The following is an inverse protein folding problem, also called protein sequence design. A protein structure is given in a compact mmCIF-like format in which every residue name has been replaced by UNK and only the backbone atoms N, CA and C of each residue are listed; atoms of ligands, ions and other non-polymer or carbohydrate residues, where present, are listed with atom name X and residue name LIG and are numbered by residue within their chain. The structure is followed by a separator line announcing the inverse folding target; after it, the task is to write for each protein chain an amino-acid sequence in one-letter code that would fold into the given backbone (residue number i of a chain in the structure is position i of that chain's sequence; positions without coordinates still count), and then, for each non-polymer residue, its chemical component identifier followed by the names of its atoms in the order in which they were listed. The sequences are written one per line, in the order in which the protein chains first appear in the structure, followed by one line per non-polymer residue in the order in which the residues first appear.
data_IF_058831556592
#
_entry.id   IF_058831556592
#
_cell.length_a   1.000
_cell.length_b   1.000
_cell.length_c   1.000
_cell.angle_alpha   90.00
_cell.angle_beta   90.00
_cell.angle_gamma   90.00
#
_symmetry.space_group_name_H-M   'P 1'
#
loop_
_entity.id
_entity.type
_entity.pdbx_description
1 polymer ?
#
# COMPACT_ATOMS: atom_id res chain seq x y z
N UNK A 1 -32.00 -3.25 19.46
CA UNK A 1 -30.77 -3.81 18.59
C UNK A 1 -31.48 -4.45 17.20
N UNK A 2 -31.54 -4.19 16.09
CA UNK A 2 -32.47 -4.83 14.89
C UNK A 2 -31.93 -6.34 14.65
N UNK A 3 -32.60 -7.07 13.74
CA UNK A 3 -32.07 -8.29 13.78
C UNK A 3 -30.90 -8.20 12.62
N UNK A 4 -30.88 -7.36 11.61
CA UNK A 4 -29.72 -7.08 10.62
C UNK A 4 -28.24 -6.69 11.55
N UNK A 5 -28.88 -5.74 12.74
CA UNK A 5 -27.25 -5.44 13.30
C UNK A 5 -26.94 -6.32 14.06
N UNK A 6 -27.95 -7.24 14.52
CA UNK A 6 -26.95 -8.45 15.18
C UNK A 6 -25.99 -9.62 13.97
N UNK A 7 -27.22 -9.80 13.65
CA UNK A 7 -26.29 -10.68 12.16
C UNK A 7 -25.05 -9.77 11.64
N UNK A 8 -24.86 -8.65 11.93
CA UNK A 8 -23.30 -7.84 10.65
C UNK A 8 -22.39 -8.51 12.25
N UNK A 9 -23.03 -8.07 13.64
CA UNK A 9 -22.08 -8.29 14.90
C UNK A 9 -21.00 -9.77 14.42
N UNK A 10 -22.21 -10.70 14.15
CA UNK A 10 -22.01 -12.03 14.34
C UNK A 10 -21.21 -12.15 12.95
N UNK A 11 -21.69 -11.51 12.31
CA UNK A 11 -20.24 -11.84 10.67
C UNK A 11 -19.18 -10.90 10.87
N UNK A 12 -18.87 -10.00 11.37
CA UNK A 12 -17.57 -9.15 11.84
C UNK A 12 -17.05 -10.36 12.96
N UNK A 13 -17.71 -10.64 14.26
CA UNK A 13 -16.58 -11.85 14.81
C UNK A 13 -16.63 -13.01 14.45
N UNK A 14 -17.14 -13.47 13.42
CA UNK A 14 -16.78 -14.94 12.54
C UNK A 14 -15.33 -14.42 12.30
N UNK A 15 -15.59 -12.88 10.99
CA UNK A 15 -14.68 -13.19 10.31
C UNK A 15 -12.90 -12.71 10.88
N UNK A 16 -13.31 -11.88 11.74
CA UNK A 16 -12.02 -11.64 12.85
C UNK A 16 -11.65 -12.78 13.63
N UNK A 17 -12.31 -13.73 14.03
CA UNK A 17 -11.67 -15.14 14.33
C UNK A 17 -11.31 -15.51 13.73
N UNK A 18 -11.09 -15.99 11.99
CA UNK A 18 -10.52 -16.02 10.87
C UNK A 18 -9.55 -15.29 11.04
N UNK A 19 -9.02 -14.33 11.48
CA UNK A 19 -7.84 -13.51 11.15
C UNK A 19 -7.89 -12.10 10.52
N UNK A 20 -9.30 -11.61 10.13
CA UNK A 20 -9.47 -10.73 9.16
C UNK A 20 -9.68 -9.17 10.39
N UNK A 21 -8.34 -8.51 10.10
CA UNK A 21 -8.50 -7.35 10.85
C UNK A 21 -10.07 -6.33 10.24
N UNK A 22 -10.75 -6.54 9.37
CA UNK A 22 -12.14 -5.66 9.08
C UNK A 22 -12.42 -4.46 9.00
N UNK A 23 -11.27 -3.21 9.91
CA UNK A 23 -11.84 -1.69 10.40
C UNK A 23 -12.29 -1.11 9.42
N UNK A 24 -11.91 -1.29 7.89
CA UNK A 24 -12.55 -0.05 7.18
C UNK A 24 -14.08 -0.96 7.00
N UNK A 25 -13.58 -1.99 6.67
CA UNK A 25 -15.10 -3.25 6.35
C UNK A 25 -16.24 -2.89 7.18
N UNK A 26 -16.22 -3.17 8.79
CA UNK A 26 -16.74 -2.58 9.73
C UNK A 26 -17.40 -1.00 9.71
N UNK A 27 -16.50 -0.59 9.43
CA UNK A 27 -17.17 1.25 9.25
C UNK A 27 -18.18 0.95 8.37
N UNK A 28 -17.94 0.89 7.53
CA UNK A 28 -18.95 0.55 6.14
C UNK A 28 -19.87 -0.19 6.15
N UNK A 29 -20.18 -1.27 6.94
CA UNK A 29 -20.96 -2.58 6.84
C UNK A 29 -22.25 -1.60 8.11
N UNK A 30 -21.48 -0.50 8.80
CA UNK A 30 -22.60 -0.22 10.15
C UNK A 30 -22.93 0.94 9.25
N UNK A 31 -22.40 1.22 8.27
CA UNK A 31 -23.19 3.02 7.73
C UNK A 31 -24.17 1.99 6.89
N UNK A 32 -23.91 0.98 6.07
CA UNK A 32 -25.22 0.45 5.54
C UNK A 32 -25.82 -0.23 6.33
N UNK A 33 -26.35 -0.67 7.59
CA UNK A 33 -27.12 -1.07 8.14
C UNK A 33 -27.64 0.31 8.74
N UNK A 34 -26.63 0.97 8.89
CA UNK A 34 -27.81 2.63 9.19
C UNK A 34 -28.83 3.22 8.08
N UNK A 35 -28.68 2.81 7.11
CA UNK A 35 -29.13 3.11 5.92
C UNK A 35 -30.22 2.19 6.25
N UNK A 36 -30.06 0.95 5.59
CA UNK A 36 -31.47 0.25 5.87
C UNK A 36 -32.27 0.36 6.96
N UNK A 37 -31.70 0.60 8.12
CA UNK A 37 -32.69 0.98 9.50
C UNK A 37 -33.27 2.28 9.32
N UNK A 38 -32.72 3.19 8.35
CA UNK A 38 -33.56 4.38 7.96
C UNK A 38 -34.72 4.53 7.39
N UNK A 39 -34.20 3.42 6.34
CA UNK A 39 -35.16 3.04 5.24
C UNK A 39 -36.19 2.38 5.52
N UNK A 40 -36.50 1.64 6.97
CA UNK A 40 -37.52 0.74 7.22
C UNK A 40 -37.02 -0.80 6.75
N UNK A 41 -36.12 -1.21 6.20
CA UNK A 41 -35.32 -2.22 5.71
C UNK A 41 -35.53 -3.45 6.86
N UNK A 42 -35.73 -4.49 6.56
CA UNK A 42 -35.79 -5.42 7.27
C UNK A 42 -35.10 -6.58 6.29
N UNK A 43 -34.97 -6.37 5.04
CA UNK A 43 -33.86 -7.16 4.66
C UNK A 43 -32.81 -6.65 3.86
N UNK A 44 -31.56 -7.11 2.82
CA UNK A 44 -30.97 -6.67 2.35
C UNK A 44 -31.70 -7.08 0.89
N UNK A 45 -31.80 -5.71 -0.03
CA UNK A 45 -32.18 -6.34 -1.33
C UNK A 45 -31.13 -5.63 -2.38
N UNK A 46 -31.00 -6.29 -3.52
CA UNK A 46 -30.17 -5.45 -4.53
C UNK A 46 -29.92 -3.84 -4.92
N UNK A 47 -31.25 -4.14 -4.67
CA UNK A 47 -31.56 -2.28 -5.24
C UNK A 47 -30.92 -1.38 -3.83
N UNK A 48 -31.33 -1.60 -2.77
CA UNK A 48 -31.05 -0.93 -1.35
C UNK A 48 -29.57 -0.99 -1.30
N UNK A 49 -28.90 -2.31 -1.53
CA UNK A 49 -27.25 -2.30 -1.61
C UNK A 49 -26.95 -1.06 -2.51
N UNK A 50 -27.34 -1.00 -3.88
CA UNK A 50 -26.93 -0.46 -5.15
C UNK A 50 -26.96 1.32 -4.56
N UNK A 51 -28.12 1.05 -3.76
CA UNK A 51 -29.10 3.05 -3.93
C UNK A 51 -27.52 3.54 -2.35
N UNK A 52 -27.47 2.65 -1.86
CA UNK A 52 -26.47 2.81 -0.55
C UNK A 52 -24.64 3.06 -1.34
N UNK A 53 -24.58 1.82 -2.31
CA UNK A 53 -23.44 1.88 -2.82
C UNK A 53 -23.20 3.26 -3.49
N UNK A 54 -24.26 3.83 -4.03
CA UNK A 54 -24.02 5.23 -5.01
C UNK A 54 -24.69 6.71 -4.31
N UNK A 55 -24.72 6.39 -2.82
CA UNK A 55 -24.84 7.86 -2.10
C UNK A 55 -23.78 8.52 -2.18
N UNK A 56 -22.75 8.43 -2.24
CA UNK A 56 -21.52 9.32 -2.50
C UNK A 56 -21.87 9.69 -4.22
N UNK A 57 -22.33 11.53 -4.18
CA UNK A 57 -22.59 11.47 -5.65
C UNK A 57 -21.28 11.84 -6.19
N UNK A 58 -20.29 11.87 -5.91
CA UNK A 58 -19.13 12.54 -6.44
C UNK A 58 -18.04 11.27 -6.16
N UNK A 59 -18.80 9.82 -5.84
CA UNK A 59 -17.38 9.01 -5.45
C UNK A 59 -17.15 8.25 -7.50
N UNK A 60 -15.98 8.04 -7.74
CA UNK A 60 -15.05 7.45 -8.73
C UNK A 60 -16.46 5.62 -8.34
N UNK A 61 -16.30 5.80 -9.86
CA UNK A 61 -17.72 4.23 -10.14
C UNK A 61 -16.57 2.83 -9.49
N UNK A 62 -15.75 2.93 -9.55
CA UNK A 62 -14.43 1.47 -8.85
C UNK A 62 -14.82 1.58 -6.97
N UNK A 63 -14.84 3.11 -6.78
CA UNK A 63 -15.61 3.19 -5.29
C UNK A 63 -16.76 2.89 -4.62
N UNK A 64 -17.34 2.92 -5.52
CA UNK A 64 -19.34 2.23 -5.64
C UNK A 64 -18.99 1.12 -5.80
N UNK A 65 -17.99 0.20 -6.98
CA UNK A 65 -17.97 -1.18 -6.82
C UNK A 65 -17.36 -1.91 -5.56
N UNK A 66 -16.52 -0.99 -5.17
CA UNK A 66 -15.79 -1.17 -3.47
C UNK A 66 -16.68 -1.26 -2.69
N UNK A 67 -17.60 -0.47 -2.03
CA UNK A 67 -18.61 -0.49 -1.21
C UNK A 67 -19.67 -1.34 -1.55
N UNK A 68 -20.03 -2.01 -2.74
CA UNK A 68 -21.53 -3.04 -3.10
C UNK A 68 -20.21 -4.49 -2.73
N UNK A 69 -19.15 -4.63 -2.85
CA UNK A 69 -17.94 -5.71 -2.33
C UNK A 69 -18.30 -5.86 -1.09
N UNK A 70 -17.85 -4.65 -0.25
CA UNK A 70 -18.36 -4.90 1.19
C UNK A 70 -19.77 -6.10 1.81
N UNK A 71 -20.98 -4.89 0.87
CA UNK A 71 -22.19 -5.68 1.27
C UNK A 71 -22.09 -7.11 0.73
N UNK A 72 -21.59 -7.09 -0.53
CA UNK A 72 -22.04 -8.76 -1.05
C UNK A 72 -21.71 -9.58 0.04
N UNK A 73 -20.58 -9.67 0.92
CA UNK A 73 -19.77 -10.65 1.95
C UNK A 73 -20.07 -10.57 2.91
N UNK A 74 -21.61 -9.23 3.46
CA UNK A 74 -21.88 -10.04 4.65
C UNK A 74 -23.76 -10.40 3.85
N UNK A 75 -24.13 -9.88 2.66
CA UNK A 75 -25.06 -10.73 2.46
C UNK A 75 -25.06 -12.09 1.77
N UNK A 76 -23.93 -12.55 1.50
CA UNK A 76 -23.71 -14.22 1.46
C UNK A 76 -23.71 -14.67 3.01
N UNK A 77 -23.28 -14.19 3.87
CA UNK A 77 -23.40 -14.60 5.01
C UNK A 77 -25.11 -14.45 5.60
N UNK A 78 -25.48 -13.41 5.28
CA UNK A 78 -26.80 -13.34 6.08
C UNK A 78 -28.07 -14.32 4.92
N UNK A 79 -27.45 -14.62 3.97
CA UNK A 79 -28.39 -15.58 3.46
C UNK A 79 -28.49 -16.64 3.63
N UNK A 80 -27.23 -17.47 4.53
CA UNK A 80 -27.23 -18.76 4.62
C UNK A 80 -28.16 -18.93 5.99
N UNK A 81 -28.58 -17.74 6.63
CA UNK A 81 -29.55 -17.79 7.63
C UNK A 81 -30.96 -17.38 7.13
N UNK A 82 -30.83 -16.26 6.08
CA UNK A 82 -32.53 -15.46 5.88
C UNK A 82 -32.14 -15.67 4.36
N UNK A 83 -33.12 -16.90 3.87
CA UNK A 83 -33.30 -16.90 2.00
C UNK A 83 -33.73 -15.66 1.74
N UNK A 84 -34.30 -14.74 2.73
CA UNK A 84 -34.70 -13.53 1.52
C UNK A 84 -33.86 -12.81 1.30
N UNK A 85 -32.68 -12.80 1.57
CA UNK A 85 -31.86 -11.82 1.29
C UNK A 85 -31.55 -11.94 0.11
N UNK A 86 -31.32 -10.90 -0.62
CA UNK A 86 -30.23 -10.72 -1.98
C UNK A 86 -29.07 -10.45 -1.85
N UNK A 87 -28.20 -11.36 -2.81
CA UNK A 87 -26.89 -11.28 -3.02
C UNK A 87 -26.11 -11.00 -3.90
N UNK A 88 -25.81 -9.14 -4.38
CA UNK A 88 -25.47 -8.18 -5.19
C UNK A 88 -24.51 -9.18 -6.48
N UNK A 89 -24.56 -9.54 -7.60
CA UNK A 89 -23.95 -9.90 -8.15
C UNK A 89 -22.53 -9.14 -8.57
N UNK A 90 -21.37 -9.66 -8.99
CA UNK A 90 -19.83 -9.49 -9.00
C UNK A 90 -20.19 -8.38 -9.96
N UNK A 91 -20.81 -7.98 -11.62
CA UNK A 91 -20.52 -7.64 -12.41
C UNK A 91 -21.79 -6.23 -12.43
N UNK A 92 -22.45 -6.45 -11.60
CA UNK A 92 -23.51 -5.23 -10.88
C UNK A 92 -23.25 -3.71 -11.45
N UNK A 93 -22.22 -3.82 -11.01
CA UNK A 93 -21.23 -1.91 -11.47
C UNK A 93 -20.41 -2.32 -11.69
N UNK A 94 -20.22 -2.01 -13.34
CA UNK A 94 -19.13 -1.79 -14.34
C UNK A 94 -18.10 -1.18 -13.33
N UNK A 95 -16.70 -1.46 -13.27
CA UNK A 95 -16.09 -0.46 -13.20
C UNK A 95 -14.60 -1.44 -13.50
N UNK A 96 -13.68 -1.24 -14.92
CA UNK A 96 -12.83 -1.67 -14.77
C UNK A 96 -11.44 -0.62 -14.59
N UNK A 97 -10.93 -1.59 -13.41
CA UNK A 97 -9.65 -0.89 -13.03
C UNK A 97 -8.74 -0.48 -14.07
N UNK A 98 -8.30 0.46 -14.39
CA UNK A 98 -7.13 0.69 -15.62
C UNK A 98 -6.32 0.65 -14.61
N UNK A 99 -5.18 0.12 -14.25
CA UNK A 99 -3.98 0.14 -13.14
C UNK A 99 -3.04 1.70 -14.60
N UNK A 100 -3.40 2.26 -13.98
CA UNK A 100 -2.93 3.45 -14.40
C UNK A 100 -1.22 3.36 -14.48
N UNK A 101 -0.29 3.75 -15.05
CA UNK A 101 1.67 3.55 -14.74
C UNK A 101 1.44 4.58 -13.78
N UNK A 102 2.54 3.55 -13.60
CA UNK A 102 3.21 4.11 -12.07
C UNK A 102 4.22 5.71 -12.67
N UNK A 103 4.01 6.39 -11.56
CA UNK A 103 5.32 7.59 -11.71
C UNK A 103 6.67 7.05 -11.17
N UNK A 104 7.72 6.73 -11.88
CA UNK A 104 8.77 6.37 -11.67
C UNK A 104 9.95 7.89 -11.50
N UNK A 105 10.37 7.47 -9.92
CA UNK A 105 11.05 8.86 -9.95
C UNK A 105 12.59 8.52 -9.91
N UNK A 106 12.69 9.97 -10.99
CA UNK A 106 14.73 9.92 -10.67
C UNK A 106 15.26 9.87 -9.54
N UNK A 107 16.74 9.71 -9.57
CA UNK A 107 17.34 10.13 -8.58
C UNK A 107 17.08 11.30 -7.63
N UNK A 108 17.50 12.04 -8.92
CA UNK A 108 17.06 13.80 -8.31
C UNK A 108 15.66 14.38 -7.93
N UNK A 109 14.97 13.50 -8.17
CA UNK A 109 13.39 13.50 -7.72
C UNK A 109 13.65 13.07 -5.89
N UNK A 110 13.94 12.12 -5.82
CA UNK A 110 14.03 11.85 -4.95
C UNK A 110 15.02 12.29 -4.11
N UNK A 111 16.04 12.46 -4.59
CA UNK A 111 16.85 14.12 -3.69
C UNK A 111 16.50 14.80 -3.54
N UNK A 112 15.33 15.68 -4.24
CA UNK A 112 14.56 16.82 -4.14
C UNK A 112 12.98 16.70 -2.81
N UNK A 113 12.70 15.44 -3.34
CA UNK A 113 11.77 15.24 -2.16
C UNK A 113 12.57 14.56 -0.31
N UNK A 114 13.69 14.23 -0.42
CA UNK A 114 14.30 14.26 0.89
C UNK A 114 14.41 15.48 1.45
N UNK A 115 15.05 16.41 0.50
CA UNK A 115 15.62 17.88 0.71
C UNK A 115 13.81 18.61 1.34
N UNK A 116 12.81 18.31 0.60
CA UNK A 116 11.89 19.11 0.80
C UNK A 116 11.32 18.88 2.47
N UNK A 117 11.56 17.63 3.12
CA UNK A 117 11.33 17.29 4.40
C UNK A 117 11.86 18.52 5.53
N UNK A 118 12.80 19.10 4.97
CA UNK A 118 13.60 19.78 5.91
C UNK A 118 12.83 20.97 6.37
N UNK A 119 11.74 21.22 5.79
CA UNK A 119 10.89 22.76 6.01
C UNK A 119 10.14 21.57 7.22
N UNK A 120 9.82 20.71 7.22
CA UNK A 120 8.79 19.98 8.57
C UNK A 120 9.47 20.32 10.17
N UNK A 121 8.94 20.91 10.88
CA UNK A 121 8.85 21.31 12.22
C UNK A 121 8.41 20.33 13.47
N UNK A 122 8.77 19.61 14.10
CA UNK A 122 10.19 20.58 14.57
C UNK A 122 11.25 19.48 13.84
N UNK A 123 12.66 19.57 13.98
CA UNK A 123 14.24 19.11 12.93
C UNK A 123 14.26 17.81 13.15
N UNK A 124 13.45 17.31 14.78
CA UNK A 124 13.69 15.42 14.08
C UNK A 124 11.95 15.19 13.55
N UNK A 125 11.14 15.67 13.29
CA UNK A 125 9.83 15.11 12.24
C UNK A 125 10.53 15.26 10.74
N UNK A 126 11.28 15.95 10.51
CA UNK A 126 11.81 16.22 9.48
C UNK A 126 13.09 15.23 8.91
N UNK A 127 14.11 14.78 10.26
CA UNK A 127 14.42 13.38 9.97
C UNK A 127 14.28 12.47 9.99
N UNK A 128 12.40 12.00 10.97
CA UNK A 128 12.15 11.05 10.51
C UNK A 128 11.71 10.97 8.93
N UNK A 129 10.90 12.10 8.54
CA UNK A 129 10.59 11.74 7.01
C UNK A 129 11.25 11.39 6.03
N UNK A 130 12.79 12.20 6.04
CA UNK A 130 13.32 11.63 5.39
C UNK A 130 14.17 10.33 5.36
N UNK A 131 14.27 9.73 6.72
CA UNK A 131 14.76 8.51 6.46
C UNK A 131 13.41 7.52 5.98
N UNK A 132 12.36 7.61 6.69
CA UNK A 132 11.29 6.54 6.34
C UNK A 132 11.04 7.26 4.67
N UNK A 133 11.22 7.91 3.89
CA UNK A 133 11.18 8.55 2.74
C UNK A 133 12.13 7.39 1.36
N UNK A 134 13.64 7.57 2.25
CA UNK A 134 15.09 6.84 1.79
C UNK A 134 14.23 5.53 2.23
N UNK A 135 14.36 5.43 3.28
CA UNK A 135 13.95 3.29 3.13
C UNK A 135 13.15 3.02 2.40
N UNK A 136 12.13 3.64 2.08
CA UNK A 136 10.93 3.42 1.21
C UNK A 136 12.12 3.58 -0.33
N UNK A 137 12.65 3.92 -0.69
CA UNK A 137 13.18 4.24 -1.59
C UNK A 137 14.23 3.02 -1.82
N UNK A 138 14.92 3.29 -0.97
CA UNK A 138 15.96 2.58 -1.24
C UNK A 138 15.89 0.49 -0.63
N UNK A 139 14.64 0.32 -0.44
CA UNK A 139 14.38 -1.28 -0.41
C UNK A 139 12.29 -1.57 -0.53
N UNK A 140 12.30 -0.62 -1.39
CA UNK A 140 10.66 -0.87 -1.91
C UNK A 140 9.52 -1.39 -1.37
N UNK A 141 9.89 -0.99 0.41
CA UNK A 141 8.68 -1.60 1.23
C UNK A 141 7.37 -0.73 1.28
N UNK A 142 6.37 -1.38 1.28
CA UNK A 142 5.22 -0.63 1.46
C UNK A 142 5.20 0.15 2.61
N UNK A 143 5.13 1.52 2.42
CA UNK A 143 5.06 2.81 3.57
C UNK A 143 4.01 2.17 4.60
N UNK A 144 3.13 1.52 4.60
CA UNK A 144 2.72 0.69 5.84
C UNK A 144 3.75 -0.20 6.70
N UNK A 145 3.82 -1.20 5.90
CA UNK A 145 5.18 -1.76 6.47
C UNK A 145 5.91 -0.97 6.87
N UNK A 146 6.64 -0.68 6.91
CA UNK A 146 7.80 0.64 7.26
C UNK A 146 7.49 1.67 8.53
N UNK A 147 6.16 1.90 8.17
CA UNK A 147 5.79 2.48 9.71
C UNK A 147 5.21 1.94 10.47
N UNK A 148 4.94 0.66 10.20
CA UNK A 148 4.97 -0.26 11.42
C UNK A 148 6.37 -1.35 11.88
N UNK A 149 7.06 -1.03 11.24
CA UNK A 149 8.64 -1.62 12.12
C UNK A 149 8.31 -0.85 13.68
N UNK A 150 9.18 -1.93 14.17
CA UNK A 150 9.67 -1.92 15.89
C UNK A 150 11.03 -1.91 15.95
N UNK A 151 11.27 -1.05 16.85
CA UNK A 151 12.65 -1.35 17.09
C UNK A 151 13.58 -1.92 16.80
N UNK A 152 13.09 -3.28 17.28
CA UNK A 152 13.85 -4.80 17.32
C UNK A 152 13.54 -5.37 16.15
N UNK A 153 12.57 -4.64 14.74
CA UNK A 153 13.06 -5.48 13.80
C UNK A 153 13.47 -4.77 12.76
N UNK A 154 14.55 -3.99 13.42
CA UNK A 154 15.64 -3.12 12.92
C UNK A 154 16.50 -3.42 13.27
N UNK A 155 17.46 -4.57 12.90
CA UNK A 155 18.85 -4.96 12.90
C UNK A 155 19.96 -3.87 12.39
N UNK A 156 20.72 -3.57 12.28
CA UNK A 156 21.64 -2.64 12.35
C UNK A 156 23.24 -3.03 12.45
N UNK A 157 23.12 -4.92 13.16
CA UNK A 157 24.56 -5.18 13.04
C UNK A 157 24.83 -6.18 11.91
N UNK A 158 23.80 -6.53 11.77
CA UNK A 158 23.41 -8.05 10.67
C UNK A 158 22.98 -6.98 9.04
N UNK A 159 22.40 -5.53 9.46
CA UNK A 159 22.11 -5.13 8.46
C UNK A 159 20.86 -5.56 7.72
N UNK A 160 19.94 -5.65 8.04
CA UNK A 160 18.17 -6.43 7.69
C UNK A 160 17.64 -5.88 8.65
N UNK A 161 16.33 -5.71 8.11
CA UNK A 161 14.93 -5.74 8.57
C UNK A 161 14.03 -6.73 8.54
N UNK A 162 13.76 -6.87 9.82
CA UNK A 162 12.56 -8.23 9.56
C UNK A 162 11.27 -7.25 9.64
N UNK A 163 10.55 -8.13 8.48
CA UNK A 163 9.29 -7.35 8.22
C UNK A 163 8.26 -8.39 8.52
N UNK A 164 7.19 -7.96 9.00
CA UNK A 164 5.91 -8.25 9.23
C UNK A 164 4.91 -8.30 8.07
N UNK A 165 3.98 -8.98 7.70
CA UNK A 165 3.36 -9.41 6.85
C UNK A 165 2.06 -9.06 7.11
N UNK A 166 1.31 -8.80 6.80
CA UNK A 166 -0.56 -9.48 6.94
C UNK A 166 0.09 -11.37 7.07
N UNK A 167 -0.99 -11.84 7.50
CA UNK A 167 -1.31 -13.22 7.57
C UNK A 167 -0.23 -14.07 8.26
N UNK A 168 0.52 -13.37 8.92
CA UNK A 168 1.65 -13.78 9.74
C UNK A 168 3.12 -14.56 8.90
N UNK A 169 2.84 -13.88 7.66
CA UNK A 169 4.31 -14.19 6.95
C UNK A 169 5.13 -13.01 7.15
N UNK A 170 6.57 -13.06 7.53
CA UNK A 170 7.65 -12.92 7.62
C UNK A 170 8.45 -12.65 6.87
N UNK A 171 9.06 -11.17 6.43
CA UNK A 171 10.27 -11.65 5.42
C UNK A 171 11.98 -10.81 5.72
N UNK A 172 12.76 -11.30 5.51
CA UNK A 172 14.04 -10.46 5.92
C UNK A 172 14.22 -9.12 4.57
N UNK A 173 14.70 -9.02 5.41
CA UNK A 173 14.80 -7.36 3.90
C UNK A 173 16.45 -7.19 4.24
N UNK A 174 17.41 -7.66 3.36
CA UNK A 174 18.94 -6.85 3.49
C UNK A 174 18.84 -5.36 3.59
N UNK A 175 19.66 -4.46 3.71
CA UNK A 175 20.09 -3.21 3.63
C UNK A 175 21.17 -2.99 3.05
N UNK A 176 21.51 -1.87 2.35
CA UNK A 176 22.31 -1.24 1.74
C UNK A 176 23.31 -0.46 2.48
N UNK A 177 24.69 -0.68 2.73
CA UNK A 177 25.41 -0.11 3.35
C UNK A 177 25.10 1.27 4.11
N UNK A 178 24.88 2.43 3.29
CA UNK A 178 24.30 3.48 2.71
C UNK A 178 23.20 3.64 3.88
N UNK A 179 22.66 2.87 3.43
CA UNK A 179 20.94 2.90 4.28
C UNK A 179 21.17 2.51 5.93
N UNK A 180 22.13 1.55 6.33
CA UNK A 180 22.52 1.38 7.44
C UNK A 180 23.09 2.11 8.06
N UNK A 181 23.66 3.22 7.44
CA UNK A 181 24.32 4.66 8.33
C UNK A 181 23.36 5.49 8.38
N UNK A 182 22.31 5.58 7.48
CA UNK A 182 21.26 6.62 7.62
C UNK A 182 19.71 6.17 8.56
N UNK A 183 19.78 4.99 9.36
CA UNK A 183 19.49 4.25 10.00
C UNK A 183 19.80 4.38 11.27
N UNK A 184 21.24 4.13 11.03
CA UNK A 184 22.17 4.45 12.82
C UNK A 184 22.45 6.06 12.91
N UNK A 185 22.00 6.83 12.29
CA UNK A 185 22.39 8.09 12.31
C UNK A 185 20.62 8.55 13.17
N UNK A 186 19.37 8.28 12.43
CA UNK A 186 18.57 8.30 12.55
C UNK A 186 17.94 7.73 14.13
N UNK A 187 18.53 6.83 14.17
CA UNK A 187 18.13 6.31 15.89
C UNK A 187 19.03 6.52 16.81
N UNK A 188 20.09 7.41 16.44
CA UNK A 188 21.24 8.11 17.39
C UNK A 188 20.05 9.50 18.11
N UNK A 189 19.66 10.09 16.54
CA UNK A 189 18.38 11.13 16.73
C UNK A 189 17.15 10.82 17.91
N UNK A 190 16.52 10.03 17.73
CA UNK A 190 15.62 9.43 18.10
C UNK A 190 15.72 8.83 19.51
N UNK A 191 16.56 7.93 20.16
CA UNK A 191 17.07 7.78 21.20
C UNK A 191 17.91 9.47 22.05
N UNK A 192 18.22 9.89 21.57
CA UNK A 192 18.54 11.55 22.12
C UNK A 192 17.54 12.32 22.47
N UNK A 193 16.05 12.06 21.75
CA UNK A 193 15.07 12.86 21.63
C UNK A 193 13.49 12.35 22.66
N UNK A 194 14.06 10.83 22.83
CA UNK A 194 13.06 10.32 23.08
C UNK A 194 13.92 9.01 23.47
N UNK A 195 14.68 8.95 24.89
CA UNK A 195 15.26 8.26 25.88
C UNK A 195 14.25 6.76 25.92
N UNK A 196 13.53 6.56 26.68
CA UNK A 196 11.86 6.03 26.88
C UNK A 196 10.74 6.44 25.96
N UNK A 197 10.74 5.84 25.16
CA UNK A 197 9.38 5.71 24.21
C UNK A 197 8.19 5.58 24.80
N UNK A 198 7.28 5.72 25.24
CA UNK A 198 5.91 4.80 25.49
C UNK A 198 5.87 3.68 24.33
N UNK A 199 6.46 3.47 23.29
CA UNK A 199 6.30 2.22 22.31
C UNK A 199 6.90 2.05 22.00
N UNK A 200 6.94 0.72 21.31
CA UNK A 200 8.35 -0.01 20.68
C UNK A 200 8.61 0.38 18.96
N UNK A 201 7.46 1.38 18.39
CA UNK A 201 7.72 1.90 17.05
C UNK A 201 9.64 2.28 17.12
N UNK A 202 9.62 1.99 15.61
CA UNK A 202 10.99 2.76 15.06
C UNK A 202 11.03 4.07 14.52
N UNK A 203 9.67 4.51 13.56
CA UNK A 203 9.50 5.89 13.24
C UNK A 203 8.33 6.48 14.70
N UNK A 204 8.98 7.19 15.11
CA UNK A 204 8.45 8.26 16.10
C UNK A 204 7.76 9.29 15.53
N UNK A 205 6.31 9.74 16.07
CA UNK A 205 6.11 11.20 15.54
C UNK A 205 6.97 12.45 16.84
N UNK A 206 5.61 13.65 16.30
CA UNK A 206 5.78 14.50 17.04
C UNK A 206 6.03 14.49 18.58
N UNK A 207 5.00 13.35 19.06
CA UNK A 207 4.89 13.31 20.71
C UNK A 207 5.14 12.12 21.42
N UNK A 208 6.50 11.37 20.53
CA UNK A 208 6.76 10.21 20.56
C UNK A 208 6.33 8.88 20.67
N UNK A 209 4.99 9.22 20.17
CA UNK A 209 4.01 8.00 19.70
C UNK A 209 5.03 7.55 18.46
N UNK A 210 4.13 6.09 18.05
CA UNK A 210 4.42 5.69 17.04
C UNK A 210 4.07 6.59 15.60
N UNK A 211 4.34 7.00 14.66
CA UNK A 211 4.15 7.88 13.67
C UNK A 211 2.96 7.31 12.75
N UNK A 212 1.68 7.95 12.59
CA UNK A 212 0.49 7.11 12.59
C UNK A 212 0.59 7.53 10.57
N UNK A 213 -0.26 6.61 10.38
CA UNK A 213 -0.02 6.21 8.65
C UNK A 213 -0.43 7.10 7.98
N UNK A 214 -2.07 7.76 8.97
CA UNK A 214 -2.59 9.34 8.31
C UNK A 214 -1.38 10.39 8.30
N UNK A 215 -0.97 10.52 9.00
CA UNK A 215 0.05 11.78 9.18
C UNK A 215 1.32 11.91 8.20
N UNK A 216 1.30 10.36 7.25
CA UNK A 216 2.37 10.65 6.59
C UNK A 216 1.58 10.67 5.23
N UNK A 217 0.58 10.00 4.94
CA UNK A 217 -0.12 10.37 3.80
C UNK A 217 -1.22 11.84 3.45
N UNK A 218 -0.97 12.40 4.52
CA UNK A 218 -1.83 13.80 4.68
C UNK A 218 -0.13 14.64 4.41
N UNK A 219 1.21 14.28 5.15
CA UNK A 219 2.32 15.31 4.85
C UNK A 219 3.15 15.21 3.39
N UNK A 220 2.98 13.35 2.75
CA UNK A 220 3.95 13.39 1.53
C UNK A 220 3.56 14.59 0.03
N UNK A 221 1.66 14.63 0.29
CA UNK A 221 1.89 15.45 -1.14
C UNK A 221 2.07 17.10 -0.82
N UNK A 222 2.63 17.73 0.39
CA UNK A 222 2.71 18.63 0.66
C UNK A 222 4.52 19.04 0.39
N UNK A 223 5.57 17.50 0.62
CA UNK A 223 6.42 17.56 -0.11
C UNK A 223 6.73 17.14 -1.10
N UNK A 224 5.96 16.33 -1.97
CA UNK A 224 5.81 16.72 -3.47
C UNK A 224 6.06 17.91 -4.10
N UNK A 225 4.82 18.63 -3.45
CA UNK A 225 4.60 20.07 -3.92
C UNK A 225 6.33 20.76 -3.90
N UNK A 226 6.48 20.96 -2.70
CA UNK A 226 7.73 21.38 -2.42
C UNK A 226 8.83 21.11 -2.80
N UNK A 227 9.29 20.06 -3.48
CA UNK A 227 10.23 19.19 -4.45
C UNK A 227 10.13 19.70 -5.55
N UNK A 228 8.89 20.37 -5.81
CA UNK A 228 8.70 21.01 -7.13
C UNK A 228 7.94 19.84 -8.22
N UNK A 229 7.21 18.93 -7.80
CA UNK A 229 7.23 17.61 -8.51
C UNK A 229 5.95 17.65 -8.76
N UNK A 230 5.11 18.67 -8.68
CA UNK A 230 3.60 18.95 -9.01
C UNK A 230 3.53 19.72 -10.45
N UNK A 231 2.88 19.11 -11.07
CA UNK A 231 3.12 20.05 -12.47
C UNK A 231 3.49 19.94 -13.57
N UNK A 232 4.44 18.86 -13.80
CA UNK A 232 5.43 18.97 -15.01
C UNK A 232 4.23 18.09 -16.41
N UNK A 233 3.56 18.90 -16.22
CA UNK A 233 3.20 18.46 -17.68
C UNK A 233 2.31 16.86 -17.92
N UNK A 234 2.14 16.62 -16.31
CA UNK A 234 1.87 14.64 -16.60
C UNK A 234 0.34 14.64 -15.55
N UNK A 235 -0.43 13.61 -16.44
CA UNK A 235 -1.33 13.04 -15.59
C UNK A 235 -1.13 12.49 -14.76
N UNK A 236 -0.25 12.20 -14.32
CA UNK A 236 0.41 11.20 -12.93
C UNK A 236 0.50 11.72 -12.10
N UNK A 237 0.02 12.19 -10.54
CA UNK A 237 0.27 12.68 -9.50
C UNK A 237 1.27 12.07 -9.46
N UNK A 238 2.79 12.07 -8.64
CA UNK A 238 3.69 11.62 -7.46
C UNK A 238 2.88 11.18 -6.01
N UNK A 239 2.85 9.90 -5.92
CA UNK A 239 2.46 8.72 -4.57
C UNK A 239 3.53 8.19 -3.95
N UNK A 240 3.19 8.50 -2.10
CA UNK A 240 4.35 7.73 -1.50
C UNK A 240 4.52 6.02 -2.09
N UNK A 241 3.30 5.24 -2.72
CA UNK A 241 3.69 4.27 -3.50
C UNK A 241 4.61 3.69 -4.84
N UNK A 242 4.49 4.99 -5.24
CA UNK A 242 5.44 5.02 -6.83
C UNK A 242 7.19 5.16 -6.23
N UNK A 243 7.35 5.39 -5.08
CA UNK A 243 8.73 4.86 -4.19
C UNK A 243 8.96 3.57 -4.60
N UNK A 244 8.06 2.55 -4.18
CA UNK A 244 8.36 1.57 -4.07
C UNK A 244 8.35 0.65 -6.16
N UNK A 245 7.56 1.24 -6.54
CA UNK A 245 7.63 0.51 -7.61
C UNK A 245 8.59 1.53 -8.60
N UNK A 246 8.96 2.64 -7.90
CA UNK A 246 10.31 3.26 -8.51
C UNK A 246 11.61 2.03 -8.10
N UNK A 247 11.65 1.78 -6.94
CA UNK A 247 12.48 0.53 -6.97
C UNK A 247 12.52 -0.59 -7.38
N UNK A 248 11.54 -1.14 -7.75
CA UNK A 248 11.08 -2.24 -8.47
C UNK A 248 11.72 -1.95 -9.53
N UNK A 249 11.13 -1.28 -10.69
CA UNK A 249 11.59 -0.80 -11.82
C UNK A 249 13.02 -1.00 -11.98
N UNK A 250 13.28 -0.09 -11.73
CA UNK A 250 15.05 0.20 -11.56
C UNK A 250 15.75 -1.22 -11.08
N UNK A 251 15.25 -2.59 -10.45
CA UNK A 251 16.00 -3.31 -10.01
C UNK A 251 15.77 -4.10 -11.29
N UNK A 252 14.58 -4.24 -12.30
CA UNK A 252 14.76 -4.88 -13.43
C UNK A 252 15.26 -4.28 -14.29
N UNK A 253 15.44 -2.96 -14.35
CA UNK A 253 15.94 -2.39 -15.59
C UNK A 253 17.94 -2.59 -15.06
N UNK A 254 18.39 -2.45 -13.93
CA UNK A 254 19.52 -3.07 -13.80
C UNK A 254 19.93 -4.30 -13.95
N UNK A 255 18.81 -5.03 -13.82
CA UNK A 255 19.09 -6.52 -14.30
C UNK A 255 19.11 -6.97 -15.44
N UNK A 256 18.33 -5.73 -16.36
CA UNK A 256 18.36 -6.01 -18.00
C UNK A 256 19.59 -5.73 -18.20
N UNK A 257 19.92 -4.52 -18.01
CA UNK A 257 21.33 -3.70 -18.61
C UNK A 257 22.79 -4.86 -18.18
N UNK A 258 22.79 -5.53 -17.18
CA UNK A 258 23.56 -6.38 -16.97
C UNK A 258 23.32 -7.80 -17.70
N UNK A 259 22.55 -7.64 -18.65
CA UNK A 259 22.63 -8.87 -19.31
C UNK A 259 22.01 -9.91 -18.48
N UNK A 260 21.46 -10.23 -17.29
CA UNK A 260 20.95 -11.02 -16.62
C UNK A 260 19.66 -11.94 -17.19
N UNK A 261 19.50 -13.07 -16.23
CA UNK A 261 18.08 -13.56 -16.77
C UNK A 261 16.82 -13.34 -15.82
N UNK A 262 15.64 -12.48 -16.61
CA UNK A 262 14.85 -11.47 -15.55
C UNK A 262 13.80 -12.43 -15.08
N UNK A 263 13.73 -13.21 -16.01
CA UNK A 263 12.52 -14.28 -15.56
C UNK A 263 12.94 -15.13 -14.35
N UNK A 264 14.08 -16.03 -14.49
CA UNK A 264 14.18 -16.77 -13.42
C UNK A 264 15.02 -15.85 -12.12
N UNK A 265 15.53 -14.61 -11.88
CA UNK A 265 15.01 -13.68 -10.88
C UNK A 265 14.19 -13.31 -10.21
N UNK A 266 12.97 -13.25 -11.27
CA UNK A 266 11.65 -12.29 -11.02
C UNK A 266 11.07 -12.78 -9.61
N UNK A 267 10.72 -14.03 -9.14
CA UNK A 267 10.54 -14.73 -8.20
C UNK A 267 11.34 -14.24 -6.29
N UNK A 268 12.76 -13.67 -6.60
CA UNK A 268 13.37 -13.22 -5.91
C UNK A 268 12.80 -11.51 -5.92
N UNK A 269 12.72 -11.17 -6.75
CA UNK A 269 12.02 -9.70 -6.31
C UNK A 269 10.92 -9.75 -5.85
N UNK A 270 9.68 -10.58 -6.18
CA UNK A 270 8.62 -10.94 -5.88
C UNK A 270 8.29 -11.11 -4.55
N UNK A 271 9.41 -11.99 -3.88
CA UNK A 271 9.63 -12.06 -2.61
C UNK A 271 10.32 -11.15 -1.43
N UNK A 272 11.77 -10.82 -2.61
CA UNK A 272 11.63 -9.49 -1.32
C UNK A 272 10.59 -8.21 -1.53
N UNK A 273 9.89 -8.19 -2.11
CA UNK A 273 9.08 -7.10 -2.49
C UNK A 273 7.42 -7.32 -1.27
N UNK A 274 7.19 -8.76 -1.29
CA UNK A 274 6.24 -9.43 -0.49
C UNK A 274 5.17 -9.29 -1.19
N UNK A 275 4.97 -9.34 -2.58
CA UNK A 275 3.63 -10.00 -3.20
C UNK A 275 3.45 -11.36 -3.06
N UNK A 276 1.54 -11.51 -3.11
CA UNK A 276 0.89 -12.80 -3.14
C UNK A 276 0.80 -13.21 -4.31
N UNK A 277 0.70 -12.38 -4.99
CA UNK A 277 0.58 -12.71 -6.31
C UNK A 277 1.77 -12.60 -7.28
N UNK A 278 2.65 -13.42 -7.93
CA UNK A 278 3.75 -12.56 -9.09
C UNK A 278 3.32 -11.95 -10.15
N UNK A 279 1.79 -12.05 -10.37
CA UNK A 279 1.28 -11.42 -11.89
C UNK A 279 1.72 -9.23 -11.25
N UNK A 280 1.49 -9.50 -9.93
CA UNK A 280 1.84 -7.97 -9.35
C UNK A 280 3.17 -7.50 -9.50
N UNK A 281 3.90 -8.41 -9.93
CA UNK A 281 5.62 -8.16 -10.26
C UNK A 281 5.71 -8.02 -11.64
N UNK A 282 5.14 -8.78 -12.53
CA UNK A 282 5.48 -8.98 -13.68
C UNK A 282 4.48 -7.96 -14.40
N UNK A 283 3.25 -7.21 -14.12
CA UNK A 283 2.70 -5.92 -14.25
C UNK A 283 3.74 -4.71 -14.73
N UNK A 284 5.19 -4.77 -13.77
CA UNK A 284 6.36 -3.42 -14.26
C UNK A 284 6.55 -3.73 -15.24
N UNK A 285 6.87 -5.28 -16.19
CA UNK A 285 7.80 -4.72 -17.25
C UNK A 285 5.91 -4.55 -18.53
N UNK A 286 4.98 -4.53 -18.11
CA UNK A 286 4.30 -3.92 -19.01
C UNK A 286 3.98 -2.49 -19.36
N UNK A 287 4.09 -2.10 -17.64
CA UNK A 287 3.55 -0.73 -17.41
C UNK A 287 4.37 0.11 -18.00
N UNK A 288 6.06 0.32 -18.07
CA UNK A 288 6.86 0.68 -18.40
C UNK A 288 8.01 0.82 -19.68
N UNK A 289 7.66 1.58 -20.51
CA UNK A 289 7.91 1.41 -21.58
C UNK A 289 9.31 1.35 -22.59
N UNK A 290 10.41 1.75 -21.38
CA UNK A 290 11.53 2.08 -21.28
C UNK A 290 12.22 -0.02 -20.63
N UNK A 291 11.17 -0.52 -20.20
CA UNK A 291 11.30 -2.12 -19.27
C UNK A 291 11.13 -2.50 -21.25
N UNK A 292 9.89 -2.33 -21.70
CA UNK A 292 9.36 -2.88 -23.03
C UNK A 292 10.87 -2.40 -24.22
N UNK A 293 10.94 -1.36 -24.44
CA UNK A 293 12.35 -1.36 -25.27
C UNK A 293 13.86 -1.90 -25.16
N UNK A 294 14.00 -2.11 -24.12
CA UNK A 294 15.43 -3.54 -23.19
C UNK A 294 14.64 -4.53 -23.49
N UNK A 295 13.05 -5.20 -23.29
CA UNK A 295 12.73 -6.46 -23.87
C UNK A 295 12.81 -6.63 -25.01
N UNK A 296 12.32 -5.76 -26.01
CA UNK A 296 12.23 -5.84 -27.72
C UNK A 296 13.85 -5.68 -27.93
N UNK A 297 14.71 -5.10 -27.85
CA UNK A 297 16.14 -4.96 -27.92
C UNK A 297 16.84 -5.88 -28.02
N UNK A 298 16.63 -7.54 -26.71
CA UNK A 298 17.05 -8.65 -26.31
C UNK A 298 16.31 -9.31 -27.23
N UNK A 299 14.95 -9.64 -27.76
CA UNK A 299 14.48 -10.64 -28.85
C UNK A 299 15.10 -10.59 -30.02
N UNK A 300 15.18 -9.16 -30.21
CA UNK A 300 16.29 -8.66 -31.21
C UNK A 300 17.25 -9.36 -31.44
N UNK A 301 17.81 -9.54 -30.09
CA UNK A 301 19.53 -10.49 -30.36
C UNK A 301 19.29 -11.62 -30.15
N UNK A 302 18.45 -12.42 -30.00
CA UNK A 302 18.42 -13.76 -29.91
C UNK A 302 18.41 -13.81 -31.38
N UNK A 303 19.86 -15.14 -31.71
CA UNK A 303 19.41 -16.16 -33.23
C UNK A 303 18.35 -16.60 -33.39
N UNK A 304 17.54 -16.65 -34.33
CA UNK A 304 16.87 -17.09 -34.99
C UNK A 304 16.89 -19.08 -34.86
N UNK A 305 17.12 -19.87 -33.75
CA UNK A 305 18.19 -20.98 -33.37
C UNK A 305 16.64 -21.52 -32.74
N UNK A 306 15.76 -21.32 -33.35
CA UNK A 306 14.35 -22.41 -32.80
C UNK A 306 13.31 -21.98 -33.43
N UNK A 307 13.54 -22.38 -34.87
CA UNK A 307 12.30 -22.74 -35.89
C UNK A 307 12.29 -24.02 -36.20
#
# INVERSE_FOLDING_TARGET
MTPLRRALEDYLRIRRGLGFELKAVERHLNDFVDFLERAGAQQITIELAVMWARLPVDAHPHWCKRRLGFVRGFARHLATIDPATEVPPTDLLPARRRRSAPYIYSPAEIAALMRATETLTPAFHANTFKTLIGLIATTGLRAGETLALDRQDVDLHDGALHVRARKHKQREVPLHQTTIVALREYTRLRDQRWPDPVTPAFFLGKRGGRLASIMFYRTFPALVRQAGLEGKGMRLRPRAHDLRHTFAVRTLLDWYRAGENVDRRMPELSTFLGHSDPASTYWYLEAVPELMALISARLERLPEAMS
#
